data_IF_560069958605
#
_entry.id   IF_560069958605
#
_cell.length_a   1.000
_cell.length_b   1.000
_cell.length_c   1.000
_cell.angle_alpha   90.00
_cell.angle_beta   90.00
_cell.angle_gamma   90.00
#
_symmetry.space_group_name_H-M   'P 1'
#
loop_
_entity.id
_entity.type
_entity.pdbx_description
1 polymer ?
#
# COMPACT_ATOMS: atom_id res chain seq x y z
N UNK A 1 25.72 -27.71 -9.58
CA UNK A 1 24.24 -27.59 -9.37
C UNK A 1 24.17 -26.46 -8.90
N UNK A 2 23.24 -25.42 -9.74
CA UNK A 2 23.67 -24.13 -9.94
C UNK A 2 22.32 -23.77 -9.49
N UNK A 3 21.72 -24.03 -8.20
CA UNK A 3 20.53 -23.12 -7.73
C UNK A 3 19.83 -21.69 -8.25
N UNK A 4 19.15 -22.22 -8.85
CA UNK A 4 18.11 -21.31 -9.84
C UNK A 4 17.97 -20.22 -8.77
N UNK A 5 18.16 -19.12 -8.41
CA UNK A 5 18.21 -17.73 -7.59
C UNK A 5 16.82 -17.16 -8.42
N UNK A 6 15.51 -17.80 -7.69
CA UNK A 6 14.50 -17.01 -8.27
C UNK A 6 14.83 -15.60 -8.22
N UNK A 7 14.26 -14.91 -9.50
CA UNK A 7 14.62 -13.63 -9.54
C UNK A 7 13.29 -12.91 -10.08
N UNK A 8 12.23 -13.40 -10.04
CA UNK A 8 10.95 -13.39 -10.09
C UNK A 8 10.69 -12.78 -8.88
N UNK A 9 10.37 -13.49 -7.67
CA UNK A 9 10.13 -13.07 -6.94
C UNK A 9 10.19 -11.20 -6.14
N UNK A 10 11.86 -11.72 -6.55
CA UNK A 10 12.22 -9.51 -6.00
C UNK A 10 11.32 -8.71 -6.95
N UNK A 11 11.35 -9.34 -8.08
CA UNK A 11 11.19 -8.58 -9.01
C UNK A 11 9.81 -7.90 -8.69
N UNK A 12 8.99 -8.91 -8.75
CA UNK A 12 7.49 -8.81 -8.56
C UNK A 12 7.30 -7.79 -7.22
N UNK A 13 8.12 -8.46 -5.79
CA UNK A 13 7.73 -7.82 -4.72
C UNK A 13 8.51 -6.27 -4.26
N UNK A 14 9.40 -5.99 -5.68
CA UNK A 14 9.97 -4.54 -5.63
C UNK A 14 8.51 -3.94 -6.58
N UNK A 15 7.81 -4.58 -7.47
CA UNK A 15 7.50 -3.68 -8.63
C UNK A 15 5.54 -3.57 -7.56
N UNK A 16 4.98 -4.30 -6.18
CA UNK A 16 4.18 -3.98 -5.75
C UNK A 16 4.49 -3.12 -4.70
N UNK A 17 5.50 -3.24 -4.28
CA UNK A 17 6.15 -2.10 -3.54
C UNK A 17 6.30 -0.90 -4.38
N UNK A 18 6.23 -0.52 -5.16
CA UNK A 18 6.73 0.98 -6.24
C UNK A 18 4.83 1.22 -6.30
N UNK A 19 4.39 0.31 -6.79
CA UNK A 19 2.87 0.78 -6.60
C UNK A 19 2.08 1.21 -5.94
N UNK A 20 1.97 0.56 -4.82
CA UNK A 20 1.91 1.08 -3.07
C UNK A 20 2.38 2.34 -2.86
N UNK A 21 3.75 2.47 -2.80
CA UNK A 21 4.59 3.86 -2.99
C UNK A 21 3.96 4.90 -3.86
N UNK A 22 3.72 4.51 -4.97
CA UNK A 22 2.75 5.60 -6.25
C UNK A 22 1.38 5.65 -5.36
N UNK A 23 0.40 4.67 -5.31
CA UNK A 23 -0.82 5.10 -4.55
C UNK A 23 -0.43 5.96 -3.26
N UNK A 24 0.38 5.64 -1.98
CA UNK A 24 0.42 6.78 -0.92
C UNK A 24 0.52 8.25 -1.85
N UNK A 25 1.67 8.33 -2.17
CA UNK A 25 1.66 9.70 -3.25
C UNK A 25 0.38 10.03 -3.75
N UNK A 26 0.23 9.70 -4.62
CA UNK A 26 -1.00 10.36 -5.13
C UNK A 26 -2.34 10.65 -4.00
N UNK A 27 -2.47 9.76 -2.84
CA UNK A 27 -3.19 9.98 -1.84
C UNK A 27 -2.88 11.57 -1.21
N UNK A 28 -1.42 11.60 -0.79
CA UNK A 28 -0.61 12.19 -0.06
C UNK A 28 -0.86 14.05 -0.91
N UNK A 29 -0.88 13.98 -2.21
CA UNK A 29 -1.45 14.69 -2.95
C UNK A 29 -2.82 15.70 -3.20
N UNK A 30 -3.91 14.45 -3.39
CA UNK A 30 -5.08 14.57 -3.28
C UNK A 30 -5.31 15.45 -1.87
N UNK A 31 -4.71 15.07 -0.31
CA UNK A 31 -4.91 15.46 0.57
C UNK A 31 -4.54 17.19 0.60
N UNK A 32 -3.53 17.31 -0.07
CA UNK A 32 -3.05 18.68 0.05
C UNK A 32 -3.86 19.30 -0.69
N UNK A 33 -4.08 19.17 -1.86
CA UNK A 33 -5.51 19.87 -2.53
C UNK A 33 -6.42 19.85 -1.98
N UNK A 34 -7.15 18.89 -1.45
CA UNK A 34 -8.32 19.24 -0.54
C UNK A 34 -7.92 20.43 0.84
N UNK A 35 -6.66 20.23 1.51
CA UNK A 35 -6.27 21.06 2.29
C UNK A 35 -6.75 22.75 1.76
N UNK A 36 -5.67 22.61 0.45
CA UNK A 36 -5.62 24.09 -0.27
C UNK A 36 -7.16 24.48 -0.51
N UNK A 37 -7.89 23.59 -0.97
CA UNK A 37 -9.40 24.24 -1.31
C UNK A 37 -10.11 24.51 -0.12
N UNK A 38 -10.20 23.91 0.73
CA UNK A 38 -10.87 23.93 2.22
C UNK A 38 -10.20 25.19 3.21
N UNK A 39 -8.85 25.36 3.00
CA UNK A 39 -8.55 26.69 3.66
C UNK A 39 -8.75 28.19 3.25
N UNK A 40 -9.56 28.05 1.69
CA UNK A 40 -9.76 28.93 1.15
C UNK A 40 -11.37 28.99 0.63
N UNK A 41 -12.09 28.37 1.29
CA UNK A 41 -13.55 28.17 1.57
C UNK A 41 -14.14 27.97 -0.05
N UNK A 42 -13.26 27.26 -0.76
CA UNK A 42 -14.01 26.37 -2.24
C UNK A 42 -14.23 25.20 -2.11
N UNK A 43 -15.61 25.66 -1.62
CA UNK A 43 -16.55 24.43 -1.34
C UNK A 43 -16.55 23.62 -2.34
N UNK A 44 -17.27 24.41 -3.45
CA UNK A 44 -17.06 23.27 -5.03
C UNK A 44 -15.97 22.41 -5.07
N UNK A 45 -14.61 22.88 -5.16
CA UNK A 45 -13.74 22.19 -5.64
C UNK A 45 -13.26 21.21 -4.39
N UNK A 46 -13.57 21.53 -3.30
CA UNK A 46 -13.35 20.54 -2.01
C UNK A 46 -14.58 19.46 -2.25
N UNK A 47 -16.26 19.97 -2.64
CA UNK A 47 -16.44 18.53 -2.72
C UNK A 47 -16.55 17.54 -4.24
N UNK A 48 -15.95 18.15 -5.47
CA UNK A 48 -15.13 17.24 -6.58
C UNK A 48 -14.21 16.46 -5.86
N UNK A 49 -13.22 16.85 -4.71
CA UNK A 49 -11.73 16.09 -4.28
C UNK A 49 -12.67 15.23 -3.62
N UNK A 50 -13.57 15.39 -2.58
CA UNK A 50 -14.15 14.36 -1.74
C UNK A 50 -15.12 13.61 -2.65
N UNK A 51 -15.56 13.38 -4.13
CA UNK A 51 -16.11 12.54 -4.71
C UNK A 51 -15.07 11.39 -5.10
N UNK A 52 -14.36 12.08 -5.10
CA UNK A 52 -12.95 10.79 -5.24
C UNK A 52 -12.57 9.96 -4.33
N UNK A 53 -13.05 9.92 -2.58
CA UNK A 53 -12.21 9.58 -1.84
C UNK A 53 -12.33 8.39 -2.06
N UNK A 54 -13.70 7.42 -2.33
CA UNK A 54 -13.68 5.85 -2.82
C UNK A 54 -12.90 5.29 -3.89
N UNK A 55 -12.09 6.14 -4.80
CA UNK A 55 -11.04 5.55 -5.74
C UNK A 55 -9.71 5.64 -5.19
N UNK A 56 -9.52 6.74 -4.71
CA UNK A 56 -8.41 6.92 -3.51
C UNK A 56 -8.04 5.93 -2.62
N UNK A 57 -9.13 5.70 -1.27
CA UNK A 57 -9.14 4.68 -0.59
C UNK A 57 -9.14 3.33 -1.16
N UNK A 58 -10.03 3.32 -2.85
CA UNK A 58 -9.58 1.66 -3.45
C UNK A 58 -8.47 1.38 -4.00
N UNK A 59 -7.63 2.24 -4.47
CA UNK A 59 -6.42 2.00 -5.56
C UNK A 59 -5.18 1.70 -4.12
N UNK A 60 -5.51 2.33 -2.92
CA UNK A 60 -4.87 2.29 -1.93
C UNK A 60 -4.79 0.41 -1.17
N UNK A 61 -5.88 -0.09 -1.18
CA UNK A 61 -6.27 -1.51 -0.70
C UNK A 61 -5.70 -2.38 -2.02
N UNK A 62 -6.18 -2.15 -3.28
CA UNK A 62 -5.86 -2.27 -4.43
C UNK A 62 -4.01 -3.16 -4.66
N UNK A 63 -3.36 -1.82 -4.27
CA UNK A 63 -1.70 -1.79 -4.25
C UNK A 63 -1.18 -2.39 -2.69
N UNK A 64 -1.95 -2.08 -1.80
CA UNK A 64 -1.64 -2.60 -0.53
C UNK A 64 -0.82 -4.19 -0.66
N UNK A 65 0.38 -4.46 -0.17
CA UNK A 65 1.17 -5.42 -0.25
C UNK A 65 0.04 -6.53 0.69
N UNK A 66 -0.16 -7.62 -0.38
CA UNK A 66 -0.78 -8.98 0.77
C UNK A 66 0.27 -9.68 0.90
N UNK A 67 0.50 -9.65 2.23
CA UNK A 67 1.49 -10.35 3.06
C UNK A 67 0.44 -12.02 3.12
N UNK A 68 1.46 -12.51 2.48
CA UNK A 68 1.32 -14.54 2.43
C UNK A 68 1.82 -14.62 3.65
N UNK A 69 1.47 -14.40 4.65
CA UNK A 69 1.75 -14.72 6.09
C UNK A 69 0.41 -15.71 6.35
N UNK A 70 0.04 -16.91 5.77
CA UNK A 70 -0.62 -18.15 6.16
C UNK A 70 -0.47 -17.89 7.98
N UNK A 71 -1.54 -17.74 8.65
CA UNK A 71 -1.22 -18.59 9.92
C UNK A 71 -0.51 -19.74 10.27
N UNK A 72 -0.27 -20.66 9.59
CA UNK A 72 0.59 -22.05 9.45
C UNK A 72 1.98 -21.50 9.56
N UNK A 73 2.53 -20.41 9.15
CA UNK A 73 4.14 -19.68 8.96
C UNK A 73 4.61 -19.46 10.52
N UNK A 74 3.40 -18.98 10.93
CA UNK A 74 4.15 -19.02 12.84
C UNK A 74 4.20 -19.97 13.54
N UNK A 75 3.41 -21.21 13.21
CA UNK A 75 3.15 -21.93 14.32
C UNK A 75 4.04 -23.47 14.05
N UNK A 76 5.53 -22.68 12.87
CA UNK A 76 6.81 -23.70 12.87
C UNK A 76 8.08 -23.29 13.99
N UNK A 77 8.12 -21.88 14.42
CA UNK A 77 9.05 -21.58 15.79
C UNK A 77 9.40 -22.97 16.29
N UNK A 78 10.31 -23.04 16.77
CA UNK A 78 10.38 -24.29 17.53
C UNK A 78 10.73 -23.74 18.84
N UNK A 79 10.14 -24.32 19.81
CA UNK A 79 10.38 -23.26 21.24
C UNK A 79 11.24 -23.98 21.68
N UNK A 80 12.00 -22.89 21.83
CA UNK A 80 13.04 -22.55 22.60
C UNK A 80 13.61 -23.22 23.91
N UNK A 81 13.39 -24.32 24.14
CA UNK A 81 13.63 -25.01 25.39
C UNK A 81 15.04 -24.58 26.14
N UNK A 82 14.59 -23.11 26.70
CA UNK A 82 15.98 -23.26 27.74
C UNK A 82 16.05 -24.07 28.87
N UNK A 83 17.11 -25.11 28.50
CA UNK A 83 17.94 -25.71 29.80
C UNK A 83 19.02 -25.42 30.13
#
# INVERSE_FOLDING_TARGET
MTDSVKPSRTLEEWVQRQQFLSAVESAQNWLAMLRYHTVRYNWSEAGILLALADNICRDLRNTAPTDHTTPESIAHLPEVNHD
#
